data_IF_084537506209
#
_entry.id   IF_084537506209
#
_cell.length_a   1.000
_cell.length_b   1.000
_cell.length_c   1.000
_cell.angle_alpha   90.00
_cell.angle_beta   90.00
_cell.angle_gamma   90.00
#
_symmetry.space_group_name_H-M   'P 1'
#
loop_
_entity.id
_entity.type
_entity.pdbx_description
1 polymer ?
#
# COMPACT_ATOMS: atom_id res chain seq x y z
N UNK A 1 -4.36 -6.20 -12.73
CA UNK A 1 -3.33 -5.14 -12.29
C UNK A 1 -2.32 -6.09 -11.98
N UNK A 2 -2.59 -7.02 -11.26
CA UNK A 2 -1.22 -7.98 -11.09
C UNK A 2 -0.51 -8.65 -12.09
N UNK A 3 -1.23 -8.99 -13.45
CA UNK A 3 -0.59 -9.18 -14.84
C UNK A 3 0.33 -7.43 -15.21
N UNK A 4 -0.01 -6.65 -15.20
CA UNK A 4 0.69 -5.80 -15.51
C UNK A 4 1.91 -5.30 -14.63
N UNK A 5 1.86 -5.79 -13.37
CA UNK A 5 3.45 -5.74 -12.85
C UNK A 5 4.18 -5.74 -13.22
N UNK A 6 4.61 -6.97 -13.67
CA UNK A 6 6.42 -7.45 -14.20
C UNK A 6 6.48 -6.09 -15.40
N UNK A 7 5.65 -5.66 -15.98
CA UNK A 7 5.88 -4.94 -17.22
C UNK A 7 6.49 -3.78 -16.27
N UNK A 8 5.58 -2.73 -15.79
CA UNK A 8 5.13 -1.68 -14.90
C UNK A 8 7.00 -1.24 -14.13
N UNK A 9 7.10 -3.27 -13.34
CA UNK A 9 8.29 -2.98 -12.46
C UNK A 9 9.57 -2.84 -13.46
N UNK A 10 9.48 -3.42 -14.33
CA UNK A 10 10.47 -3.28 -15.65
C UNK A 10 10.60 -1.77 -16.23
N UNK A 11 9.46 -1.46 -16.44
CA UNK A 11 9.26 0.11 -16.80
C UNK A 11 10.00 1.04 -15.30
N UNK A 12 9.95 0.98 -14.61
CA UNK A 12 10.46 1.72 -13.60
C UNK A 12 12.14 1.49 -13.13
N UNK A 13 12.64 0.68 -13.78
CA UNK A 13 14.12 -0.20 -13.60
C UNK A 13 14.66 0.92 -14.79
N UNK A 14 13.81 0.90 -15.65
CA UNK A 14 14.94 1.15 -16.73
C UNK A 14 14.88 2.72 -16.92
N UNK A 15 13.96 3.63 -16.01
CA UNK A 15 13.47 4.97 -16.27
C UNK A 15 14.90 5.74 -15.30
N UNK A 16 15.21 7.10 -15.44
CA UNK A 16 15.97 7.77 -14.30
C UNK A 16 14.89 8.16 -13.12
N UNK A 17 13.65 8.28 -13.41
CA UNK A 17 12.48 9.17 -12.55
C UNK A 17 11.06 8.55 -12.62
N UNK A 18 10.83 8.96 -11.57
CA UNK A 18 9.21 8.08 -10.94
C UNK A 18 9.19 7.29 -10.03
N UNK A 19 8.26 6.96 -9.86
CA UNK A 19 7.68 5.52 -8.71
C UNK A 19 6.31 4.90 -9.61
N UNK A 20 7.25 3.65 -9.58
CA UNK A 20 5.64 2.50 -9.49
C UNK A 20 4.92 2.61 -8.14
N UNK A 21 3.80 3.00 -8.08
CA UNK A 21 2.82 3.06 -6.49
C UNK A 21 1.36 1.94 -7.37
N UNK A 22 1.88 0.59 -6.45
CA UNK A 22 0.49 -0.11 -6.94
C UNK A 22 -0.15 -0.72 -5.20
N UNK A 23 -1.50 -0.02 -4.96
CA UNK A 23 -2.70 -0.59 -4.18
C UNK A 23 -3.51 -1.24 -4.40
N UNK A 24 -3.69 -2.43 -3.67
CA UNK A 24 -4.41 -3.65 -3.85
C UNK A 24 -4.75 -3.63 -2.59
N UNK A 25 -6.09 -3.93 -2.29
CA UNK A 25 -6.60 -4.82 -1.11
C UNK A 25 -6.44 -6.15 -1.16
N UNK A 26 -6.25 -6.40 0.42
CA UNK A 26 -6.00 -7.95 0.32
C UNK A 26 -7.50 -8.69 0.61
N UNK A 27 -8.66 -7.74 1.05
CA UNK A 27 -10.05 -8.63 0.77
C UNK A 27 -10.20 -9.50 1.90
N UNK A 28 -10.14 -10.96 1.69
CA UNK A 28 -10.14 -11.84 2.62
C UNK A 28 -8.70 -12.86 2.74
N UNK A 29 -7.53 -12.35 2.16
CA UNK A 29 -6.30 -12.75 1.85
C UNK A 29 -5.72 -11.60 2.81
N UNK A 30 -4.37 -12.13 3.64
CA UNK A 30 -3.04 -11.53 3.96
C UNK A 30 -2.53 -10.41 3.25
N UNK A 31 -1.76 -9.47 3.58
CA UNK A 31 -0.96 -8.55 3.04
C UNK A 31 -0.20 -9.18 2.60
N UNK A 32 0.62 -10.07 3.46
CA UNK A 32 1.86 -11.19 2.00
C UNK A 32 1.18 -11.81 1.39
N UNK A 33 0.30 -12.45 1.74
CA UNK A 33 -0.58 -13.01 -0.07
C UNK A 33 -0.56 -12.47 -1.27
N UNK A 34 -1.19 -11.33 -1.06
CA UNK A 34 -1.25 -10.17 -2.00
C UNK A 34 0.34 -10.01 -2.84
N UNK A 35 1.38 -9.67 -1.46
CA UNK A 35 2.68 -9.37 -2.18
C UNK A 35 2.83 -10.75 -3.05
N UNK A 36 2.88 -11.79 -2.08
CA UNK A 36 3.29 -13.18 -3.24
C UNK A 36 3.02 -13.16 -4.37
N UNK A 37 1.43 -12.96 -4.76
CA UNK A 37 1.08 -12.81 -5.98
C UNK A 37 1.77 -12.00 -6.82
N UNK A 38 2.40 -10.82 -6.50
CA UNK A 38 3.37 -10.57 -7.11
C UNK A 38 4.14 -10.46 -7.91
N UNK A 39 4.79 -11.38 -7.14
CA UNK A 39 6.07 -11.93 -7.33
C UNK A 39 5.84 -13.38 -7.88
N UNK A 40 4.68 -13.83 -8.04
CA UNK A 40 4.70 -14.78 -8.73
C UNK A 40 4.29 -14.87 -10.07
N UNK A 41 3.62 -13.77 -10.15
CA UNK A 41 3.33 -12.91 -11.81
C UNK A 41 4.99 -12.23 -12.27
N UNK A 42 5.59 -12.06 -11.50
CA UNK A 42 7.23 -11.86 -12.15
C UNK A 42 7.81 -12.80 -12.36
N UNK A 43 7.70 -14.27 -11.39
CA UNK A 43 8.34 -15.01 -11.75
C UNK A 43 7.93 -15.81 -13.22
N UNK A 44 6.81 -16.01 -13.24
CA UNK A 44 5.93 -16.60 -14.20
C UNK A 44 6.36 -15.79 -15.78
N UNK A 45 7.22 -14.59 -15.74
CA UNK A 45 7.12 -13.88 -17.19
C UNK A 45 8.66 -13.85 -16.97
N UNK A 46 9.55 -14.43 -16.11
CA UNK A 46 10.81 -14.92 -15.75
C UNK A 46 11.81 -12.84 -15.53
N UNK A 47 10.64 -12.60 -14.68
CA UNK A 47 10.89 -11.10 -14.67
C UNK A 47 11.74 -10.99 -13.25
N UNK A 48 12.69 -10.55 -12.58
CA UNK A 48 13.56 -10.18 -11.44
C UNK A 48 12.48 -9.85 -10.79
N UNK A 49 11.50 -10.59 -9.20
CA UNK A 49 10.83 -9.91 -8.07
C UNK A 49 11.63 -8.55 -7.64
N UNK A 50 10.93 -8.15 -6.71
CA UNK A 50 10.96 -6.92 -6.62
C UNK A 50 11.44 -6.95 -5.66
N UNK A 51 13.00 -5.92 -5.31
CA UNK A 51 13.53 -5.61 -4.14
C UNK A 51 13.43 -4.52 -3.42
N UNK A 52 13.79 -4.71 -2.44
CA UNK A 52 13.85 -2.95 -1.40
C UNK A 52 14.38 -2.21 -1.88
N UNK A 53 15.47 -1.86 -3.00
CA UNK A 53 15.55 -0.88 -3.84
C UNK A 53 15.17 -0.09 -5.01
N UNK A 54 14.24 -1.28 -5.20
CA UNK A 54 13.05 -0.67 -6.27
C UNK A 54 12.53 0.67 -5.51
N UNK A 55 12.25 1.62 -6.52
CA UNK A 55 11.16 2.21 -6.80
C UNK A 55 9.80 2.19 -7.30
N UNK A 56 9.30 0.86 -6.04
CA UNK A 56 7.94 0.16 -6.32
C UNK A 56 7.50 0.18 -5.14
N UNK A 57 6.81 1.00 -4.56
CA UNK A 57 5.76 1.00 -3.77
C UNK A 57 4.42 0.17 -3.68
N UNK A 58 4.44 -0.81 -2.20
CA UNK A 58 3.13 -1.66 -2.84
C UNK A 58 2.69 -1.73 -1.56
N UNK A 59 1.24 -1.13 -1.25
CA UNK A 59 0.21 -0.59 -0.28
C UNK A 59 -0.57 -1.67 -0.75
N UNK A 60 -0.77 -2.28 0.78
CA UNK A 60 -1.49 -3.54 0.99
C UNK A 60 -2.77 -3.37 2.09
N UNK A 61 -3.92 -2.23 2.31
CA UNK A 61 -4.70 -3.00 3.16
C UNK A 61 -5.00 -4.11 3.92
N UNK A 62 -5.38 -4.68 4.30
CA UNK A 62 -5.77 -5.81 4.92
C UNK A 62 -7.40 -6.10 4.42
N UNK A 63 -8.05 -5.12 4.35
CA UNK A 63 -9.36 -4.99 3.87
C UNK A 63 -9.93 -4.24 2.84
N UNK A 64 -9.90 -3.12 3.15
CA UNK A 64 -10.01 -1.67 1.99
C UNK A 64 -9.19 -0.87 2.88
N UNK A 65 -9.07 0.40 2.13
CA UNK A 65 -8.15 1.59 1.84
C UNK A 65 -9.01 2.83 3.31
N UNK A 66 -11.01 2.30 3.05
CA UNK A 66 -11.24 2.87 4.03
C UNK A 66 -11.22 2.21 5.61
N UNK A 67 -10.72 0.92 5.53
CA UNK A 67 -10.35 0.90 7.04
C UNK A 67 -9.26 2.25 7.90
N UNK A 68 -8.44 2.17 7.24
CA UNK A 68 -7.24 3.01 7.31
C UNK A 68 -7.97 4.48 7.21
N UNK A 69 -8.64 5.15 6.71
CA UNK A 69 -9.53 6.29 6.76
C UNK A 69 -10.56 6.05 7.95
N UNK A 70 -10.99 5.39 7.88
CA UNK A 70 -11.53 5.41 9.78
C UNK A 70 -10.44 5.22 11.04
N UNK A 71 -9.59 4.63 10.90
CA UNK A 71 -8.47 5.01 11.93
C UNK A 71 -7.89 6.20 11.33
N UNK A 72 -7.71 7.09 10.74
CA UNK A 72 -7.18 8.60 10.42
C UNK A 72 -8.34 8.87 10.87
N UNK A 73 -9.22 9.26 11.14
CA UNK A 73 -10.42 9.80 11.28
C UNK A 73 -11.08 9.53 12.55
N UNK A 74 -9.81 9.25 13.30
CA UNK A 74 -10.16 9.08 15.11
C UNK A 74 -10.72 7.96 15.53
N UNK A 75 -11.24 7.37 14.59
CA UNK A 75 -12.54 5.68 15.04
C UNK A 75 -11.09 4.97 15.13
N UNK A 76 -11.67 3.81 16.41
CA UNK A 76 -11.02 2.03 16.38
C UNK A 76 -11.81 1.73 15.41
N UNK A 77 -10.91 0.57 15.09
CA UNK A 77 -10.87 -0.26 13.71
C UNK A 77 -10.30 -1.23 14.20
N UNK A 78 -11.08 -2.33 13.60
CA UNK A 78 -11.13 -3.87 13.41
C UNK A 78 -10.54 -4.27 12.27
N UNK A 79 -9.20 -4.42 11.65
CA UNK A 79 -8.83 -4.79 10.66
C UNK A 79 -9.30 -6.44 10.20
N UNK A 80 -10.35 -7.45 10.63
CA UNK A 80 -10.73 -8.38 10.51
C UNK A 80 -11.98 -7.96 10.33
N UNK A 81 -13.07 -7.05 11.00
CA UNK A 81 -14.50 -6.32 10.61
C UNK A 81 -14.74 -5.80 9.56
N UNK A 82 -16.07 -5.99 9.21
CA UNK A 82 -16.19 -5.61 7.97
C UNK A 82 -16.54 -3.89 7.97
N UNK A 83 -15.60 -2.82 7.18
CA UNK A 83 -15.67 -2.05 7.09
C UNK A 83 -17.07 -1.22 6.45
N UNK A 84 -17.50 -0.44 7.20
CA UNK A 84 -18.80 0.82 6.50
C UNK A 84 -18.57 0.92 5.29
N UNK A 85 -19.27 1.57 3.92
CA UNK A 85 -19.45 1.83 3.07
C UNK A 85 -19.16 3.92 3.34
N UNK A 86 -18.31 4.17 4.11
CA UNK A 86 -18.62 5.67 4.71
C UNK A 86 -18.09 6.25 3.68
N UNK A 87 -17.29 6.32 2.97
CA UNK A 87 -15.92 6.71 2.44
C UNK A 87 -16.01 6.81 0.99
N UNK A 88 -17.61 5.98 0.27
CA UNK A 88 -17.88 6.23 -1.17
C UNK A 88 -18.28 7.24 -1.55
N UNK A 89 -18.10 7.97 -2.93
CA UNK A 89 -18.56 8.75 -3.62
C UNK A 89 -18.05 9.77 -3.02
N UNK A 90 -17.09 10.15 -2.51
CA UNK A 90 -16.78 11.32 -1.80
C UNK A 90 -14.92 11.27 -2.29
N UNK A 91 -14.06 12.61 -2.26
CA UNK A 91 -13.16 12.60 -2.12
C UNK A 91 -12.81 12.80 -0.51
N UNK A 92 -11.97 12.30 -0.09
CA UNK A 92 -10.30 12.39 1.25
C UNK A 92 -9.85 13.19 0.61
N UNK A 93 -9.43 13.58 0.46
CA UNK A 93 -8.04 14.28 0.28
C UNK A 93 -7.31 14.59 1.58
N UNK A 94 -7.94 15.00 2.67
CA UNK A 94 -7.13 15.52 4.20
C UNK A 94 -6.89 14.12 4.76
N UNK A 95 -7.21 12.77 4.50
CA UNK A 95 -7.00 11.70 4.67
C UNK A 95 -5.59 10.73 4.16
N UNK A 96 -5.61 11.35 3.30
CA UNK A 96 -4.60 10.83 2.03
C UNK A 96 -3.31 11.76 2.58
N UNK A 97 -3.68 12.78 3.20
CA UNK A 97 -2.41 13.66 3.43
C UNK A 97 -1.90 13.49 5.11
N UNK A 98 -2.78 13.02 5.41
CA UNK A 98 -2.65 12.32 6.99
C UNK A 98 -1.83 11.24 7.29
N UNK A 99 -1.98 10.96 6.31
CA UNK A 99 -1.64 9.25 5.92
C UNK A 99 -0.18 9.60 5.51
N UNK A 100 -0.35 10.77 4.73
CA UNK A 100 1.27 11.09 4.18
C UNK A 100 2.43 11.31 4.93
N UNK A 101 1.74 11.91 6.16
CA UNK A 101 2.41 12.69 7.08
C UNK A 101 2.74 11.61 7.53
N UNK A 102 1.87 11.06 8.45
CA UNK A 102 2.33 9.65 9.06
C UNK A 102 3.57 9.01 9.05
N UNK A 103 3.34 7.88 8.02
CA UNK A 103 3.97 7.03 6.91
C UNK A 103 5.29 7.75 6.65
N UNK A 104 5.41 9.13 6.11
CA UNK A 104 6.86 9.73 5.44
C UNK A 104 7.71 10.56 6.02
N UNK A 105 6.50 11.89 6.45
CA UNK A 105 7.12 13.23 6.69
C UNK A 105 7.46 13.00 8.56
N UNK A 106 6.77 11.95 9.57
CA UNK A 106 6.35 12.02 10.60
C UNK A 106 7.30 10.93 11.01
N UNK A 107 6.99 10.05 10.30
CA UNK A 107 7.38 8.44 10.19
C UNK A 107 7.08 8.06 11.91
N UNK A 108 6.09 7.82 12.24
CA UNK A 108 5.05 7.71 13.29
C UNK A 108 4.17 7.82 13.56
N UNK A 109 3.98 6.40 13.71
CA UNK A 109 2.45 5.90 14.41
C UNK A 109 2.17 5.74 15.48
N UNK A 110 0.83 5.91 15.64
CA UNK A 110 0.86 5.59 17.06
C UNK A 110 0.78 4.09 17.14
N UNK A 111 0.98 3.13 18.20
CA UNK A 111 0.97 1.77 18.53
C UNK A 111 -0.76 1.19 18.18
N UNK A 112 -1.44 1.78 18.62
CA UNK A 112 -3.03 1.73 17.92
C UNK A 112 -3.18 1.52 16.17
N UNK A 113 -1.97 1.67 15.49
CA UNK A 113 -1.73 1.90 14.19
C UNK A 113 -2.25 0.56 13.79
N UNK A 114 -3.54 0.56 12.56
CA UNK A 114 -3.74 -1.20 12.08
C UNK A 114 -2.25 -1.66 11.24
N UNK A 115 -2.02 -3.14 11.75
CA UNK A 115 -1.16 -3.57 11.36
C UNK A 115 -0.93 -3.53 9.89
N UNK A 116 -1.61 -3.02 8.97
CA UNK A 116 -1.34 -3.09 7.24
C UNK A 116 -0.93 -1.96 7.09
N UNK A 117 -1.55 -1.09 8.23
CA UNK A 117 -0.81 0.17 7.68
C UNK A 117 0.84 0.40 8.34
N UNK A 118 0.82 -0.13 9.32
CA UNK A 118 2.12 -0.18 9.80
C UNK A 118 3.13 -0.50 8.98
N UNK A 119 2.91 -2.09 8.03
CA UNK A 119 3.70 -2.63 6.99
C UNK A 119 3.41 -2.08 6.00
N UNK A 120 2.55 -1.07 5.26
CA UNK A 120 2.40 -0.38 4.36
C UNK A 120 3.55 0.83 4.40
N UNK A 121 3.61 1.68 5.50
CA UNK A 121 4.28 2.63 5.79
C UNK A 121 5.91 2.54 5.69
N UNK A 122 6.45 1.76 6.02
CA UNK A 122 7.73 0.80 5.44
C UNK A 122 8.24 1.06 3.75
N UNK A 123 6.63 1.02 2.68
CA UNK A 123 6.67 1.11 1.59
C UNK A 123 6.66 2.95 1.67
N UNK A 124 6.19 3.35 1.86
CA UNK A 124 5.88 5.29 2.03
C UNK A 124 7.32 5.32 2.54
N UNK A 125 8.07 5.32 3.32
CA UNK A 125 8.98 6.06 3.69
C UNK A 125 10.28 5.64 2.44
N UNK A 126 10.32 5.12 1.02
CA UNK A 126 10.76 5.06 -0.30
C UNK A 126 10.57 6.27 -0.87
N UNK A 127 9.11 6.72 -0.84
CA UNK A 127 8.91 8.55 -1.19
C UNK A 127 10.57 9.39 -0.99
N UNK A 128 10.99 9.99 -2.19
CA UNK A 128 12.08 10.47 -1.71
C UNK A 128 10.82 12.31 -1.64
N UNK A 129 11.73 13.37 -0.97
CA UNK A 129 10.80 14.33 -0.94
C UNK A 129 11.55 15.49 -2.33
#
# INVERSE_FOLDING_TARGET
MRSRFPDDLEAVRSRSEGYLVVVTDADQHTTAHRRAQLDEECDRRAVPRRTPEDRAIVIVPRRNIETWFEYLDDREVDEDSTCPKRFVGREHRHLAEKLYRLCHEDQRLPESAPASLVESCVDYAKLKR
#
